data_IF_837993774292
#
_entry.id   IF_837993774292
#
_cell.length_a   1.000
_cell.length_b   1.000
_cell.length_c   1.000
_cell.angle_alpha   90.00
_cell.angle_beta   90.00
_cell.angle_gamma   90.00
#
_symmetry.space_group_name_H-M   'P 1'
#
loop_
_entity.id
_entity.type
_entity.pdbx_description
1 polymer ?
#
# COMPACT_ATOMS: atom_id res chain seq x y z
N UNK A 1 12.67 52.06 -36.24
CA UNK A 1 13.06 50.22 -35.93
C UNK A 1 12.86 50.21 -37.66
N UNK A 2 13.40 50.25 -38.49
CA UNK A 2 13.24 49.85 -40.05
C UNK A 2 12.21 48.37 -40.05
N UNK A 3 11.70 47.82 -40.68
CA UNK A 3 11.05 46.32 -40.94
C UNK A 3 12.32 45.30 -40.73
N UNK A 4 13.71 45.20 -40.99
CA UNK A 4 14.91 44.61 -40.86
C UNK A 4 16.05 45.21 -39.77
N UNK A 5 15.19 45.25 -38.65
CA UNK A 5 15.22 45.76 -37.28
C UNK A 5 14.44 45.03 -36.40
N UNK A 6 13.36 44.50 -36.66
CA UNK A 6 12.62 43.73 -35.72
C UNK A 6 13.05 42.20 -35.72
N UNK A 7 13.13 41.81 -34.52
CA UNK A 7 13.30 40.29 -34.28
C UNK A 7 12.38 39.37 -34.92
N UNK A 8 12.64 38.99 -36.10
CA UNK A 8 12.08 37.78 -37.12
C UNK A 8 12.23 36.73 -36.13
N UNK A 9 10.40 36.35 -35.60
CA UNK A 9 9.94 35.28 -34.73
C UNK A 9 9.55 34.19 -35.34
N UNK A 10 9.27 33.52 -35.25
CA UNK A 10 7.78 32.49 -35.56
C UNK A 10 6.97 32.21 -34.66
N UNK A 11 5.59 32.19 -34.96
CA UNK A 11 4.25 32.64 -34.23
C UNK A 11 3.62 31.68 -33.88
N UNK A 12 2.91 31.01 -33.05
CA UNK A 12 2.26 29.71 -32.86
C UNK A 12 0.88 31.02 -33.68
N UNK A 13 0.16 30.04 -34.40
CA UNK A 13 -0.65 29.86 -35.16
C UNK A 13 -2.35 28.67 -34.81
N UNK A 14 -2.21 29.35 -33.68
CA UNK A 14 -3.86 28.64 -32.60
C UNK A 14 -4.96 28.13 -33.44
N UNK A 15 -4.85 29.19 -34.36
CA UNK A 15 -6.48 29.22 -35.41
C UNK A 15 -6.64 28.40 -36.48
N UNK A 16 -5.25 27.57 -36.54
CA UNK A 16 -5.14 26.81 -38.29
C UNK A 16 -5.55 25.30 -37.72
N UNK A 17 -6.82 24.88 -38.76
CA UNK A 17 -7.21 23.51 -38.53
C UNK A 17 -6.32 22.78 -38.85
N UNK A 18 -5.50 21.38 -38.50
CA UNK A 18 -5.16 20.49 -38.98
C UNK A 18 -5.64 19.01 -38.34
N UNK A 19 -5.77 18.22 -39.44
CA UNK A 19 -6.09 16.48 -39.66
C UNK A 19 -5.23 16.11 -38.77
N UNK A 20 -5.34 15.14 -38.06
CA UNK A 20 -3.94 14.50 -37.18
C UNK A 20 -4.52 13.16 -37.39
N UNK A 21 -4.28 12.31 -38.55
CA UNK A 21 -5.04 10.86 -38.25
C UNK A 21 -3.78 10.04 -37.30
N UNK A 22 -4.29 9.26 -36.18
CA UNK A 22 -3.47 8.39 -35.17
C UNK A 22 -3.53 7.32 -35.41
N UNK A 23 -1.84 6.79 -35.56
CA UNK A 23 -2.49 5.26 -35.09
C UNK A 23 -1.80 4.80 -33.99
N UNK A 24 -2.88 3.84 -33.40
CA UNK A 24 -2.68 3.91 -32.17
C UNK A 24 -1.00 3.22 -31.70
N UNK A 25 -0.62 2.55 -32.45
CA UNK A 25 0.11 1.70 -32.55
C UNK A 25 1.71 2.54 -32.45
N UNK A 26 2.15 3.20 -33.28
CA UNK A 26 2.86 4.77 -33.23
C UNK A 26 2.61 5.29 -31.68
N UNK A 27 1.98 5.46 -31.13
CA UNK A 27 1.39 6.29 -30.74
C UNK A 27 3.17 6.01 -29.30
N UNK A 28 3.24 4.87 -29.37
CA UNK A 28 4.52 4.28 -28.44
C UNK A 28 5.47 4.01 -29.03
N UNK A 29 6.90 4.09 -28.71
CA UNK A 29 8.19 3.46 -29.37
C UNK A 29 8.15 2.13 -28.62
N UNK A 30 8.77 0.73 -29.54
CA UNK A 30 9.04 -0.08 -29.26
C UNK A 30 9.46 -0.39 -27.98
N UNK A 31 10.63 0.45 -27.49
CA UNK A 31 11.50 -0.01 -26.34
C UNK A 31 10.51 1.11 -25.02
N UNK A 32 9.33 1.30 -25.25
CA UNK A 32 8.32 2.13 -24.21
C UNK A 32 8.00 0.95 -23.29
N UNK A 33 8.63 1.32 -21.69
CA UNK A 33 8.22 0.60 -20.23
C UNK A 33 6.81 -0.07 -20.41
N UNK A 34 6.12 0.62 -20.98
CA UNK A 34 4.55 0.49 -21.32
C UNK A 34 4.17 -1.17 -22.02
N UNK A 35 4.91 -1.47 -23.13
CA UNK A 35 4.77 -2.54 -23.79
C UNK A 35 5.22 -3.20 -23.00
N UNK A 36 5.89 -3.59 -22.02
CA UNK A 36 6.85 -4.58 -21.25
C UNK A 36 5.83 -4.77 -19.88
N UNK A 37 5.21 -4.05 -19.63
CA UNK A 37 4.17 -4.26 -18.73
C UNK A 37 2.66 -5.01 -19.24
N UNK A 38 2.51 -4.39 -20.82
CA UNK A 38 1.31 -5.01 -21.02
C UNK A 38 2.03 -6.33 -22.02
N UNK A 39 2.44 -6.90 -21.94
CA UNK A 39 3.44 -7.76 -22.57
C UNK A 39 3.23 -8.85 -21.24
N UNK A 40 3.59 -8.16 -19.95
CA UNK A 40 3.57 -9.31 -18.65
C UNK A 40 2.06 -9.47 -18.34
N UNK A 41 1.32 -8.63 -18.11
CA UNK A 41 -0.53 -8.46 -17.85
C UNK A 41 -0.84 -9.96 -18.95
N UNK A 42 -0.69 -9.73 -20.07
CA UNK A 42 -1.36 -10.99 -21.45
C UNK A 42 -0.89 -12.20 -20.81
N UNK A 43 0.22 -12.60 -19.96
CA UNK A 43 0.93 -13.29 -19.11
C UNK A 43 0.43 -13.72 -18.14
N UNK A 44 0.20 -13.26 -17.37
CA UNK A 44 -0.67 -13.26 -15.91
C UNK A 44 -1.91 -14.23 -16.35
N UNK A 45 -2.40 -14.99 -15.34
CA UNK A 45 -3.84 -15.29 -15.11
C UNK A 45 -4.35 -15.21 -14.33
N UNK A 46 -5.79 -13.97 -15.16
CA UNK A 46 -6.43 -13.09 -14.83
C UNK A 46 -8.08 -13.88 -14.80
N UNK A 47 -7.55 -15.22 -15.19
CA UNK A 47 -9.30 -15.99 -15.10
C UNK A 47 -10.45 -15.58 -13.92
N UNK A 48 -9.99 -15.43 -12.48
CA UNK A 48 -10.53 -15.24 -11.37
C UNK A 48 -11.25 -13.74 -11.59
N UNK A 49 -10.84 -13.12 -12.35
CA UNK A 49 -11.35 -11.73 -12.75
C UNK A 49 -12.14 -10.74 -13.57
N UNK A 50 -11.89 -12.51 -14.92
CA UNK A 50 -13.12 -12.41 -15.72
C UNK A 50 -14.60 -13.01 -15.40
N UNK A 51 -13.92 -14.72 -14.99
CA UNK A 51 -15.23 -14.72 -14.21
C UNK A 51 -16.36 -14.42 -13.17
N UNK A 52 -15.87 -13.19 -12.85
CA UNK A 52 -17.01 -12.53 -12.01
C UNK A 52 -18.04 -11.22 -12.93
N UNK A 53 -17.51 -11.16 -14.30
CA UNK A 53 -17.86 -10.59 -15.49
C UNK A 53 -18.27 -10.96 -16.36
N UNK A 54 -18.21 -12.72 -16.40
CA UNK A 54 -18.75 -13.41 -17.22
C UNK A 54 -20.48 -13.36 -17.21
N UNK A 55 -20.94 -13.53 -18.60
CA UNK A 55 -22.27 -13.67 -19.27
C UNK A 55 -22.34 -14.57 -18.39
N UNK A 56 -23.84 -14.91 -17.26
CA UNK A 56 -24.19 -16.38 -16.65
C UNK A 56 -25.41 -16.27 -17.13
N UNK A 57 -26.26 -15.59 -17.55
CA UNK A 57 -27.97 -15.56 -17.85
C UNK A 57 -28.08 -15.48 -19.68
N UNK A 58 -29.13 -15.97 -19.66
CA UNK A 58 -30.00 -15.94 -21.62
C UNK A 58 -29.55 -14.38 -22.05
N UNK A 59 -29.42 -13.42 -21.77
CA UNK A 59 -29.04 -11.93 -21.99
C UNK A 59 -27.76 -11.15 -21.75
N UNK A 60 -27.02 -11.10 -22.19
CA UNK A 60 -25.49 -10.52 -21.98
C UNK A 60 -26.07 -9.19 -21.95
N UNK A 61 -25.65 -8.69 -20.53
CA UNK A 61 -25.52 -7.47 -20.01
C UNK A 61 -24.32 -6.10 -21.11
N UNK A 62 -24.41 -4.99 -20.55
CA UNK A 62 -23.24 -4.24 -21.08
C UNK A 62 -22.19 -5.04 -20.91
N UNK A 63 -21.05 -5.25 -22.33
CA UNK A 63 -19.61 -5.21 -21.81
C UNK A 63 -19.32 -4.33 -20.36
N UNK A 64 -18.91 -5.03 -19.87
CA UNK A 64 -17.49 -4.51 -18.61
C UNK A 64 -15.80 -4.83 -19.31
N UNK A 65 -15.30 -3.23 -18.80
CA UNK A 65 -14.52 -2.90 -19.32
C UNK A 65 -13.31 -4.23 -18.84
N UNK A 66 -12.46 -4.17 -20.00
CA UNK A 66 -11.65 -5.58 -19.60
C UNK A 66 -10.71 -5.23 -18.42
N UNK A 67 -10.49 -6.43 -17.49
CA UNK A 67 -9.84 -6.01 -16.31
C UNK A 67 -8.24 -6.06 -16.73
N UNK A 68 -7.63 -6.57 -17.75
CA UNK A 68 -5.97 -6.44 -18.17
C UNK A 68 -5.75 -4.88 -18.59
N UNK A 69 -6.58 -4.70 -18.81
CA UNK A 69 -6.38 -3.17 -19.36
C UNK A 69 -6.29 -2.03 -18.12
N UNK A 70 -7.49 -2.37 -16.93
CA UNK A 70 -7.19 -1.32 -15.79
C UNK A 70 -6.18 -2.14 -15.25
N UNK A 71 -5.85 -3.49 -15.05
CA UNK A 71 -4.56 -3.45 -14.42
C UNK A 71 -3.10 -3.14 -14.66
N UNK A 72 -3.28 -3.25 -16.17
CA UNK A 72 -2.02 -2.24 -17.11
C UNK A 72 -2.06 -0.99 -16.40
N UNK A 73 -2.77 -0.59 -16.94
CA UNK A 73 -3.07 1.22 -16.27
C UNK A 73 -2.89 1.40 -14.78
N UNK A 74 -3.31 0.73 -14.05
CA UNK A 74 -2.75 0.58 -12.38
C UNK A 74 -1.27 0.55 -12.43
N UNK A 75 -0.97 -0.86 -12.67
CA UNK A 75 0.83 -1.05 -12.84
C UNK A 75 1.68 0.19 -13.60
N UNK A 76 0.93 0.73 -14.73
CA UNK A 76 1.78 1.65 -15.32
C UNK A 76 1.50 3.07 -14.54
N UNK A 77 -0.02 3.16 -13.85
CA UNK A 77 0.81 4.46 -13.22
C UNK A 77 1.37 4.40 -11.75
N UNK A 78 1.41 3.12 -11.25
CA UNK A 78 2.25 3.18 -9.38
C UNK A 78 3.39 3.59 -10.37
N UNK A 79 3.72 3.19 -11.50
CA UNK A 79 5.87 3.38 -11.92
C UNK A 79 5.98 4.42 -12.17
N UNK A 80 5.03 5.58 -12.41
CA UNK A 80 5.01 6.91 -12.58
C UNK A 80 4.69 7.62 -11.40
N UNK A 81 3.94 6.70 -10.46
CA UNK A 81 3.73 7.61 -9.45
C UNK A 81 2.29 8.41 -9.18
N UNK A 82 1.42 7.84 -9.89
CA UNK A 82 -0.32 8.39 -10.51
C UNK A 82 -1.09 7.34 -8.99
N UNK A 83 -1.12 7.73 -8.13
CA UNK A 83 -2.42 7.32 -7.21
C UNK A 83 -3.71 7.42 -7.09
N UNK A 84 -4.00 8.38 -8.33
CA UNK A 84 -5.20 9.45 -8.54
C UNK A 84 -5.74 8.88 -9.86
N UNK A 85 -7.32 7.91 -9.20
CA UNK A 85 -8.18 7.36 -10.36
C UNK A 85 -8.76 9.08 -11.06
N UNK A 86 -9.01 9.74 -11.16
CA UNK A 86 -9.12 11.02 -11.25
C UNK A 86 -7.91 11.65 -12.40
N UNK A 87 -6.99 11.76 -11.99
CA UNK A 87 -5.74 11.96 -12.64
C UNK A 87 -4.85 10.65 -13.88
N UNK A 88 -5.42 9.58 -13.61
CA UNK A 88 -5.53 8.36 -14.43
C UNK A 88 -6.69 8.27 -15.45
N UNK A 89 -7.90 8.62 -15.36
CA UNK A 89 -8.69 8.95 -16.09
C UNK A 89 -8.59 10.35 -17.32
N UNK A 90 -7.44 11.42 -16.52
CA UNK A 90 -6.95 12.33 -17.79
C UNK A 90 -6.29 11.96 -18.04
N UNK A 91 -5.23 10.86 -17.24
CA UNK A 91 -4.12 10.44 -18.35
C UNK A 91 -4.37 9.43 -19.69
N UNK A 92 -5.75 8.89 -19.05
CA UNK A 92 -5.82 7.74 -20.57
C UNK A 92 -6.52 8.64 -21.65
N UNK A 93 -7.04 9.97 -21.56
CA UNK A 93 -7.46 10.95 -22.78
C UNK A 93 -6.29 11.51 -23.21
N UNK A 94 -5.47 11.79 -22.86
CA UNK A 94 -4.22 13.04 -23.04
C UNK A 94 -2.95 12.24 -23.48
N UNK A 95 -2.48 11.55 -22.85
CA UNK A 95 -0.98 10.97 -22.87
C UNK A 95 -1.21 9.68 -23.98
N UNK A 96 -0.11 9.60 -24.49
CA UNK A 96 0.30 8.66 -25.53
C UNK A 96 0.22 7.25 -25.24
N UNK A 97 1.30 6.74 -23.79
CA UNK A 97 1.06 5.31 -23.03
C UNK A 97 -0.21 5.12 -22.70
N UNK A 98 -0.99 5.90 -22.11
CA UNK A 98 -2.14 5.44 -21.26
C UNK A 98 -3.17 5.35 -22.34
N UNK A 99 -3.22 6.23 -23.77
CA UNK A 99 -4.25 6.10 -24.54
C UNK A 99 -3.82 4.42 -25.64
N UNK A 100 -2.64 4.19 -25.87
CA UNK A 100 -2.22 3.20 -26.01
C UNK A 100 -2.83 1.57 -25.05
N UNK A 101 -2.66 1.69 -23.94
CA UNK A 101 -2.84 0.58 -23.36
C UNK A 101 -4.74 1.04 -23.36
N UNK A 102 -5.48 1.85 -23.17
CA UNK A 102 -6.89 1.94 -23.18
C UNK A 102 -6.92 1.43 -25.01
N UNK A 103 -6.57 1.33 -26.08
CA UNK A 103 -6.75 0.84 -27.05
C UNK A 103 -8.28 0.97 -27.59
N UNK A 104 -8.63 2.72 -27.35
CA UNK A 104 -9.54 2.99 -27.60
C UNK A 104 -11.07 2.53 -26.57
N UNK A 105 -10.72 2.11 -25.47
CA UNK A 105 -11.77 1.42 -24.96
C UNK A 105 -11.93 2.21 -23.46
N UNK A 106 -13.04 3.11 -23.50
CA UNK A 106 -13.09 4.21 -22.72
C UNK A 106 -13.15 3.87 -21.50
N UNK A 107 -12.32 4.48 -20.24
CA UNK A 107 -12.42 4.36 -18.88
C UNK A 107 -12.75 5.54 -18.10
N UNK A 108 -12.89 5.48 -17.02
CA UNK A 108 -13.67 6.48 -15.90
C UNK A 108 -13.05 6.26 -14.68
N UNK A 109 -13.47 7.36 -14.28
CA UNK A 109 -12.24 7.01 -12.51
C UNK A 109 -13.20 6.33 -11.32
N UNK A 110 -14.20 6.02 -11.36
CA UNK A 110 -14.95 5.16 -10.95
C UNK A 110 -14.87 3.71 -10.72
N UNK A 111 -14.80 3.25 -12.14
CA UNK A 111 -14.32 2.03 -12.46
C UNK A 111 -12.64 1.64 -12.04
N UNK A 112 -12.08 2.45 -12.04
CA UNK A 112 -10.24 2.68 -11.44
C UNK A 112 -10.25 2.59 -10.59
N UNK A 113 -10.83 3.38 -9.69
CA UNK A 113 -10.71 3.63 -8.09
C UNK A 113 -11.70 2.68 -7.39
N UNK A 114 -13.26 1.61 -7.76
CA UNK A 114 -13.37 0.66 -7.86
C UNK A 114 -12.65 -0.66 -8.09
N UNK A 115 -11.65 -0.88 -9.04
CA UNK A 115 -10.97 -1.82 -9.26
C UNK A 115 -9.98 -1.65 -8.31
N UNK A 116 -9.27 -0.87 -8.07
CA UNK A 116 -7.79 -0.66 -7.26
C UNK A 116 -8.25 -1.17 -5.73
N UNK A 117 -9.36 -1.28 -5.29
CA UNK A 117 -9.99 -1.55 -3.83
C UNK A 117 -10.57 -2.62 -3.63
N UNK A 118 -11.55 -3.19 -4.85
CA UNK A 118 -12.16 -4.39 -4.29
C UNK A 118 -11.52 -5.54 -4.95
N UNK A 119 -10.50 -5.87 -5.32
CA UNK A 119 -9.55 -6.92 -5.94
C UNK A 119 -8.80 -7.53 -4.99
N UNK A 120 -8.59 -7.15 -3.31
CA UNK A 120 -7.42 -7.36 -2.84
C UNK A 120 -7.19 -9.02 -2.96
N UNK A 121 -7.72 -9.52 -3.06
CA UNK A 121 -7.83 -11.27 -2.76
C UNK A 121 -6.98 -11.66 -3.87
N UNK A 122 -7.35 -11.48 -5.18
CA UNK A 122 -6.89 -11.16 -6.22
C UNK A 122 -5.62 -11.05 -6.64
N UNK A 123 -5.16 -9.75 -6.14
CA UNK A 123 -4.32 -9.28 -6.15
C UNK A 123 -2.88 -9.75 -5.82
N UNK A 124 -3.51 -10.30 -4.29
CA UNK A 124 -2.59 -11.32 -3.28
C UNK A 124 -2.65 -12.60 -4.08
N UNK A 125 -3.00 -13.01 -4.98
CA UNK A 125 -2.71 -14.22 -5.95
C UNK A 125 -2.07 -13.73 -6.81
N UNK A 126 -2.22 -12.50 -7.25
CA UNK A 126 -1.38 -12.48 -8.54
C UNK A 126 -0.14 -12.27 -8.12
N UNK A 127 0.77 -11.35 -7.10
CA UNK A 127 1.63 -11.74 -6.41
C UNK A 127 2.46 -12.64 -6.06
N UNK A 128 1.52 -13.64 -6.17
CA UNK A 128 2.04 -15.12 -5.74
C UNK A 128 2.37 -15.62 -7.10
N UNK A 129 1.33 -15.47 -7.78
CA UNK A 129 1.49 -16.02 -9.43
C UNK A 129 3.46 -15.24 -10.12
N UNK A 130 3.51 -14.24 -9.69
CA UNK A 130 4.96 -13.30 -10.32
C UNK A 130 5.98 -13.64 -9.63
N UNK A 131 6.02 -13.84 -8.28
CA UNK A 131 6.76 -14.49 -6.95
C UNK A 131 7.39 -16.04 -7.61
N UNK A 132 6.07 -16.73 -8.00
CA UNK A 132 6.20 -18.36 -8.44
C UNK A 132 7.16 -18.50 -9.40
N UNK A 133 6.61 -17.54 -10.80
CA UNK A 133 7.74 -17.23 -11.88
C UNK A 133 8.67 -16.88 -11.64
N UNK A 134 9.17 -15.77 -10.94
CA UNK A 134 11.01 -15.46 -10.65
C UNK A 134 11.72 -16.22 -9.60
N UNK A 135 11.22 -17.00 -8.69
CA UNK A 135 11.45 -18.76 -8.42
C UNK A 135 11.91 -19.57 -9.13
N UNK A 136 10.88 -19.79 -9.88
CA UNK A 136 11.19 -20.87 -10.97
C UNK A 136 12.36 -20.55 -12.08
N UNK A 137 12.62 -19.07 -12.21
CA UNK A 137 13.38 -18.80 -13.00
C UNK A 137 14.77 -18.86 -12.44
N UNK A 138 14.87 -19.29 -11.09
CA UNK A 138 15.85 -18.88 -9.95
C UNK A 138 17.01 -17.48 -9.74
N UNK A 139 15.55 -16.44 -9.94
CA UNK A 139 15.78 -15.07 -9.93
C UNK A 139 15.57 -14.54 -8.64
N UNK A 140 14.95 -15.14 -7.95
CA UNK A 140 14.51 -15.15 -6.61
C UNK A 140 14.49 -16.21 -5.41
N UNK A 141 15.25 -16.46 -4.59
CA UNK A 141 15.98 -18.05 -4.06
C UNK A 141 15.74 -17.92 -2.55
N UNK A 142 15.03 -16.41 -2.51
CA UNK A 142 14.54 -15.91 -0.49
C UNK A 142 15.92 -16.57 0.20
N UNK A 143 17.61 -16.57 0.07
CA UNK A 143 18.76 -16.59 0.74
C UNK A 143 18.50 -15.98 1.84
N UNK A 144 18.59 -14.35 1.04
CA UNK A 144 18.22 -13.30 2.35
C UNK A 144 17.33 -12.12 2.08
N UNK A 145 16.56 -12.06 3.27
CA UNK A 145 15.51 -11.06 3.11
C UNK A 145 15.71 -10.17 4.22
N UNK A 146 15.47 -8.84 3.84
CA UNK A 146 15.28 -8.13 4.54
C UNK A 146 13.80 -7.29 5.09
N UNK A 147 13.18 -7.05 5.96
CA UNK A 147 12.03 -6.67 6.22
C UNK A 147 12.10 -5.23 6.95
N UNK A 148 11.51 -4.39 6.96
CA UNK A 148 11.65 -3.05 6.91
C UNK A 148 10.00 -2.87 6.86
N UNK A 149 9.65 -1.83 8.01
CA UNK A 149 8.71 -0.84 8.32
C UNK A 149 8.49 0.61 7.77
N UNK A 150 7.59 1.16 7.08
CA UNK A 150 7.58 2.36 6.41
C UNK A 150 6.09 3.15 6.93
N UNK A 151 6.11 4.13 7.25
CA UNK A 151 4.93 4.80 7.89
C UNK A 151 4.66 5.83 7.10
N UNK A 152 2.93 5.67 6.04
CA UNK A 152 2.40 5.99 5.18
C UNK A 152 1.44 7.35 5.38
N UNK A 153 1.04 8.56 5.49
CA UNK A 153 0.34 9.11 5.63
C UNK A 153 -1.14 8.45 4.83
N UNK A 154 -2.08 8.45 6.30
CA UNK A 154 -3.51 7.90 5.86
C UNK A 154 -4.16 9.28 4.87
N UNK A 155 -5.49 8.78 4.59
CA UNK A 155 -6.72 9.61 4.10
C UNK A 155 -7.01 10.19 5.09
N UNK A 156 -6.35 10.66 6.30
CA UNK A 156 -7.67 11.40 7.31
C UNK A 156 -6.50 12.72 7.65
N UNK A 157 -6.88 13.20 7.61
CA UNK A 157 -6.41 14.97 8.49
C UNK A 157 -6.78 14.83 9.89
N UNK A 158 -5.81 15.86 10.73
CA UNK A 158 -5.48 14.94 12.42
C UNK A 158 -6.67 15.57 13.22
N UNK A 159 -6.92 16.65 12.16
CA UNK A 159 -8.36 17.39 13.07
C UNK A 159 -9.65 16.51 12.81
N UNK A 160 -9.81 15.37 12.24
CA UNK A 160 -10.44 14.10 12.16
C UNK A 160 -10.62 13.27 13.42
N UNK A 161 -9.66 13.39 14.35
CA UNK A 161 -9.07 12.59 15.49
C UNK A 161 -10.32 12.99 16.61
N UNK A 162 -11.01 12.02 17.64
CA UNK A 162 -11.72 12.84 18.30
C UNK A 162 -11.92 11.94 19.38
N UNK A 163 -11.51 12.41 20.83
CA UNK A 163 -12.65 11.76 21.66
C UNK A 163 -13.39 10.83 22.07
N UNK A 164 -14.08 9.75 22.68
CA UNK A 164 -15.63 9.65 22.46
C UNK A 164 -16.52 10.29 22.63
N UNK A 165 -16.55 11.46 23.61
CA UNK A 165 -17.70 12.27 24.18
C UNK A 165 -17.75 13.16 22.56
N UNK A 166 -16.76 13.39 22.25
CA UNK A 166 -16.98 14.27 20.88
C UNK A 166 -17.62 13.34 19.90
N UNK A 167 -17.14 12.72 19.24
CA UNK A 167 -17.32 11.29 18.81
C UNK A 167 -19.05 10.85 18.57
N UNK A 168 -19.68 10.77 19.86
CA UNK A 168 -21.07 10.67 20.22
C UNK A 168 -21.79 11.93 19.94
N UNK A 169 -21.50 13.31 19.96
CA UNK A 169 -22.08 14.38 19.55
C UNK A 169 -21.97 14.46 18.11
N UNK A 170 -21.27 13.91 17.77
CA UNK A 170 -20.99 13.62 15.88
C UNK A 170 -22.22 12.87 15.31
N UNK A 171 -22.01 11.62 16.28
CA UNK A 171 -23.33 10.84 15.68
C UNK A 171 -24.30 11.55 15.71
N UNK A 172 -24.64 12.17 16.81
CA UNK A 172 -25.94 12.34 16.78
C UNK A 172 -26.52 13.59 16.11
N UNK A 173 -25.67 14.78 15.90
CA UNK A 173 -25.75 15.43 14.58
C UNK A 173 -25.49 14.95 13.12
N UNK A 174 -25.15 13.83 12.97
CA UNK A 174 -24.92 13.14 11.66
C UNK A 174 -26.73 12.01 11.85
N UNK A 175 -26.67 11.91 12.88
CA UNK A 175 -27.94 11.30 12.55
C UNK A 175 -29.20 11.99 12.66
N UNK A 176 -29.34 13.10 13.25
CA UNK A 176 -30.31 14.22 12.41
C UNK A 176 -30.59 14.96 11.24
N UNK A 177 -29.06 15.43 10.55
CA UNK A 177 -29.05 15.57 9.30
C UNK A 177 -29.49 14.54 8.23
N UNK A 178 -29.17 13.08 8.26
CA UNK A 178 -29.61 12.64 7.74
C UNK A 178 -31.20 11.97 7.42
N UNK A 179 -31.92 12.56 8.98
CA UNK A 179 -33.46 12.44 9.47
C UNK A 179 -33.74 13.64 8.60
N UNK A 180 -33.32 14.66 8.43
CA UNK A 180 -33.95 16.03 7.57
C UNK A 180 -33.95 15.42 6.61
N UNK A 181 -32.52 15.17 5.96
CA UNK A 181 -32.45 14.86 4.98
C UNK A 181 -33.39 14.03 4.04
N UNK A 182 -33.91 12.51 4.35
CA UNK A 182 -34.36 12.11 4.14
C UNK A 182 -35.88 12.34 4.11
N UNK A 183 -36.35 13.60 5.37
CA UNK A 183 -37.75 14.03 5.33
C UNK A 183 -37.84 15.14 4.12
N UNK A 184 -36.53 15.62 3.70
CA UNK A 184 -36.75 16.69 2.56
C UNK A 184 -37.07 16.35 1.05
N UNK A 185 -36.46 15.03 0.56
CA UNK A 185 -37.01 14.05 -0.20
C UNK A 185 -38.28 13.68 -0.21
N UNK A 186 -38.84 13.22 0.99
CA UNK A 186 -40.16 13.08 0.52
C UNK A 186 -41.15 13.82 0.99
N UNK A 187 -40.91 15.41 0.80
CA UNK A 187 -41.86 16.10 1.26
C UNK A 187 -41.61 17.03 -0.16
N UNK A 188 -40.44 16.81 -0.73
CA UNK A 188 -40.53 17.74 -2.00
C UNK A 188 -39.72 16.87 -2.73
N UNK A 189 -40.34 15.55 -3.48
CA UNK A 189 -39.07 15.24 -4.32
C UNK A 189 -38.93 16.24 -5.42
N UNK A 190 -39.23 16.97 -5.76
CA UNK A 190 -39.03 17.99 -7.06
C UNK A 190 -37.94 18.92 -7.09
N UNK A 191 -37.56 19.35 -5.83
CA UNK A 191 -36.63 20.40 -6.08
C UNK A 191 -35.24 20.47 -6.46
N UNK A 192 -34.94 19.02 -6.83
CA UNK A 192 -33.51 18.92 -6.96
C UNK A 192 -33.24 17.25 -8.18
N UNK A 193 -32.55 17.86 -9.27
CA UNK A 193 -32.31 16.80 -9.99
C UNK A 193 -32.05 15.46 -8.67
N UNK A 194 -32.89 14.19 -9.29
CA UNK A 194 -32.60 12.81 -8.62
C UNK A 194 -31.28 12.29 -7.92
N UNK A 195 -30.32 12.63 -9.05
CA UNK A 195 -28.84 12.05 -8.90
C UNK A 195 -28.35 13.27 -8.17
N UNK A 196 -28.45 14.39 -7.53
CA UNK A 196 -27.99 15.22 -6.62
C UNK A 196 -28.88 15.14 -5.03
N UNK A 197 -29.86 14.59 -5.19
CA UNK A 197 -30.43 14.29 -3.64
C UNK A 197 -30.39 13.06 -3.49
N UNK A 198 -29.66 12.01 -4.52
CA UNK A 198 -29.23 10.74 -3.69
C UNK A 198 -27.92 10.68 -3.59
N UNK A 199 -27.01 11.54 -4.37
CA UNK A 199 -25.82 11.92 -3.70
C UNK A 199 -25.39 12.48 -2.27
N UNK A 200 -26.08 13.08 -2.03
CA UNK A 200 -26.29 14.12 -1.03
C UNK A 200 -26.80 13.32 -0.03
N UNK A 201 -27.40 12.18 -0.31
CA UNK A 201 -28.22 11.25 1.27
C UNK A 201 -27.01 9.76 1.11
N UNK A 202 -26.30 9.33 0.46
CA UNK A 202 -25.20 8.94 -0.07
C UNK A 202 -24.18 8.97 0.72
N UNK A 203 -23.85 10.50 0.40
CA UNK A 203 -22.92 11.18 1.22
C UNK A 203 -22.82 11.21 3.03
N UNK A 204 -24.27 12.12 3.47
CA UNK A 204 -24.72 11.74 4.64
C UNK A 204 -24.60 10.29 5.20
N UNK A 205 -24.83 9.41 4.75
CA UNK A 205 -25.45 8.38 5.41
C UNK A 205 -24.05 7.66 5.50
N UNK A 206 -23.02 7.87 4.48
CA UNK A 206 -21.65 7.48 4.71
C UNK A 206 -20.91 7.90 5.82
N UNK A 207 -21.10 9.55 6.14
CA UNK A 207 -20.37 10.05 7.17
C UNK A 207 -21.14 9.53 8.07
N UNK A 208 -22.08 8.93 8.61
CA UNK A 208 -22.84 8.78 10.00
C UNK A 208 -22.01 7.30 10.03
N UNK A 209 -22.17 6.12 9.22
CA UNK A 209 -21.24 4.85 9.31
C UNK A 209 -19.90 5.10 9.75
N UNK A 210 -18.90 6.43 9.10
CA UNK A 210 -17.92 6.43 9.45
C UNK A 210 -17.51 6.86 10.79
N UNK A 211 -18.41 7.59 11.34
CA UNK A 211 -18.19 8.30 12.80
C UNK A 211 -19.16 7.06 13.75
N UNK A 212 -20.03 5.90 13.02
CA UNK A 212 -20.24 4.92 13.90
C UNK A 212 -18.99 3.91 13.97
N UNK A 213 -18.48 3.81 12.95
CA UNK A 213 -17.27 2.71 13.12
C UNK A 213 -15.86 3.49 13.84
N UNK A 214 -15.87 4.60 14.35
CA UNK A 214 -14.99 5.39 14.93
C UNK A 214 -15.50 5.32 16.21
N UNK A 215 -17.03 4.66 16.78
CA UNK A 215 -17.33 4.82 17.96
C UNK A 215 -16.67 3.18 17.99
N UNK A 216 -16.99 2.09 17.30
CA UNK A 216 -16.50 0.89 17.47
C UNK A 216 -15.37 0.39 17.41
N UNK A 217 -14.46 1.13 16.94
CA UNK A 217 -12.83 1.29 16.80
C UNK A 217 -12.49 1.87 18.26
N UNK A 218 -12.96 3.12 18.69
CA UNK A 218 -12.35 3.39 20.06
C UNK A 218 -12.83 3.39 21.17
N UNK A 219 -13.77 1.87 21.38
CA UNK A 219 -14.23 0.76 22.00
C UNK A 219 -13.10 -0.21 22.28
N UNK A 220 -12.39 -0.54 20.83
CA UNK A 220 -11.74 -1.20 21.02
C UNK A 220 -10.38 -1.07 21.46
N UNK A 221 -9.89 -0.04 21.19
CA UNK A 221 -8.53 0.39 20.91
C UNK A 221 -8.51 0.75 23.05
N UNK A 222 -9.89 1.22 23.75
CA UNK A 222 -10.04 1.12 25.14
C UNK A 222 -10.09 -0.25 25.75
N UNK A 223 -10.48 -1.52 25.08
CA UNK A 223 -10.31 -2.80 25.70
C UNK A 223 -8.90 -3.19 25.40
N UNK A 224 -7.96 -3.21 23.78
CA UNK A 224 -6.86 -3.20 23.77
C UNK A 224 -5.69 -2.51 25.39
N UNK A 225 -6.22 -1.52 25.13
CA UNK A 225 -6.01 -0.37 26.58
C UNK A 225 -5.79 -0.98 27.91
N UNK A 226 -6.73 -1.93 28.22
CA UNK A 226 -7.31 -1.75 29.78
C UNK A 226 -6.20 -3.75 29.33
N UNK A 227 -6.81 -4.54 28.75
CA UNK A 227 -5.81 -5.61 28.67
C UNK A 227 -3.96 -5.57 28.68
N UNK A 228 -3.95 -4.52 27.98
CA UNK A 228 -2.23 -4.35 28.35
C UNK A 228 -1.93 -3.23 29.77
N UNK A 229 -2.75 -3.02 30.27
CA UNK A 229 -2.56 -2.45 31.57
C UNK A 229 -2.36 -3.20 32.88
N UNK A 230 -3.67 -4.53 32.88
CA UNK A 230 -4.13 -5.89 33.30
C UNK A 230 -2.64 -6.41 33.15
N UNK A 231 -1.31 -7.02 32.18
CA UNK A 231 -0.20 -7.05 31.76
C UNK A 231 0.97 -6.46 32.19
N UNK A 232 0.77 -4.94 32.42
CA UNK A 232 1.63 -4.22 33.17
C UNK A 232 1.13 -3.25 33.18
N UNK A 233 0.97 -2.89 34.57
CA UNK A 233 0.80 -2.07 35.19
C UNK A 233 1.70 -0.84 34.87
N UNK A 234 0.86 0.24 34.12
CA UNK A 234 1.51 1.44 33.73
C UNK A 234 0.84 2.91 34.11
N UNK A 235 1.99 3.49 34.66
CA UNK A 235 1.70 4.68 35.44
C UNK A 235 0.45 5.36 34.28
N UNK A 236 -1.10 5.46 34.82
CA UNK A 236 -2.27 5.73 33.59
C UNK A 236 -2.20 7.32 33.32
N UNK A 237 -1.61 8.19 34.46
CA UNK A 237 -1.36 9.54 34.34
C UNK A 237 -0.28 10.13 33.00
N UNK A 238 -0.02 9.16 32.42
CA UNK A 238 1.23 9.46 31.36
C UNK A 238 0.65 9.14 29.86
N UNK A 239 -0.61 8.70 30.03
CA UNK A 239 -1.56 7.95 29.25
C UNK A 239 -2.34 8.96 28.74
N UNK A 240 -2.54 10.40 27.86
CA UNK A 240 -3.46 10.84 27.30
C UNK A 240 -4.74 9.96 26.93
N UNK A 241 -6.06 10.88 26.49
CA UNK A 241 -7.20 10.08 26.39
C UNK A 241 -7.06 9.65 25.05
N UNK A 242 -7.85 8.52 24.45
CA UNK A 242 -8.08 7.55 22.99
C UNK A 242 -8.70 9.12 22.16
N UNK A 243 -8.19 9.09 20.89
CA UNK A 243 -8.51 9.30 19.71
C UNK A 243 -8.79 8.39 18.88
N UNK A 244 -9.97 8.87 18.12
CA UNK A 244 -10.21 7.56 16.44
C UNK A 244 -10.59 8.69 15.52
N UNK A 245 -10.41 8.59 14.08
CA UNK A 245 -10.72 9.33 13.17
C UNK A 245 -11.97 9.05 12.79
N UNK A 246 -13.71 10.24 12.63
CA UNK A 246 -14.28 10.16 12.33
C UNK A 246 -14.28 9.87 10.58
N UNK A 247 -12.95 10.44 9.78
CA UNK A 247 -13.12 10.07 8.58
C UNK A 247 -12.25 8.90 8.28
N UNK A 248 -11.40 7.91 8.93
CA UNK A 248 -10.91 6.64 8.70
C UNK A 248 -9.82 6.03 10.01
N UNK A 249 -11.43 5.14 10.58
CA UNK A 249 -11.01 4.87 11.80
C UNK A 249 -10.11 3.69 12.23
N UNK A 250 -9.62 3.12 11.27
CA UNK A 250 -8.79 2.46 11.41
C UNK A 250 -7.02 2.66 11.54
N UNK A 251 -7.41 4.52 11.18
CA UNK A 251 -5.75 4.91 11.12
C UNK A 251 -5.27 5.59 12.24
N UNK A 252 -4.12 5.52 12.63
CA UNK A 252 -3.26 5.98 13.79
C UNK A 252 -2.87 7.12 13.44
N UNK A 253 -2.41 8.08 14.89
CA UNK A 253 -1.66 9.20 14.98
C UNK A 253 0.01 8.48 15.06
N UNK A 254 0.89 8.39 13.73
CA UNK A 254 2.05 7.82 14.36
C UNK A 254 3.23 8.62 14.18
N UNK A 255 4.51 8.51 14.98
CA UNK A 255 5.80 9.38 14.22
C UNK A 255 5.95 9.26 13.02
N UNK A 256 6.24 10.05 11.83
CA UNK A 256 6.88 10.14 10.50
C UNK A 256 8.59 9.95 10.44
N UNK A 257 8.80 9.94 9.30
CA UNK A 257 10.38 9.85 9.74
C UNK A 257 11.11 11.43 9.69
N UNK A 258 10.54 12.79 9.41
CA UNK A 258 10.23 13.80 9.67
C UNK A 258 10.42 14.12 10.78
N UNK A 259 9.74 13.58 12.03
CA UNK A 259 9.94 13.67 13.45
C UNK A 259 8.60 13.90 13.53
N UNK A 260 7.40 14.41 13.08
CA UNK A 260 6.36 14.89 12.83
C UNK A 260 5.34 13.72 13.20
N UNK A 261 4.44 14.40 13.58
CA UNK A 261 2.89 13.16 14.14
C UNK A 261 1.78 12.86 13.35
N UNK A 262 1.11 12.27 12.82
CA UNK A 262 0.17 12.61 11.50
C UNK A 262 -0.56 11.40 11.20
N UNK A 263 -1.70 11.19 10.92
CA UNK A 263 -2.48 9.88 10.96
C UNK A 263 -2.11 9.21 9.38
N UNK A 264 -1.52 7.81 9.94
CA UNK A 264 -0.91 7.29 9.22
C UNK A 264 -1.17 5.53 9.11
N UNK A 265 -0.82 4.64 8.43
CA UNK A 265 -0.75 3.52 8.47
C UNK A 265 0.91 2.80 8.53
N UNK A 266 1.11 2.02 9.08
CA UNK A 266 2.42 1.13 9.10
C UNK A 266 2.58 0.18 7.97
N UNK A 267 3.33 0.68 7.13
CA UNK A 267 3.48 -0.15 5.55
C UNK A 267 4.63 -1.31 6.20
N UNK A 268 4.41 -3.16 6.07
CA UNK A 268 5.83 -3.41 6.27
C UNK A 268 5.90 -4.41 4.62
N UNK A 269 7.59 -4.34 4.71
CA UNK A 269 7.43 -5.09 3.19
C UNK A 269 8.72 -5.86 3.90
N UNK A 270 9.22 -6.70 3.33
CA UNK A 270 9.85 -7.70 2.74
C UNK A 270 10.90 -8.37 1.66
N UNK A 271 11.61 -7.65 1.60
CA UNK A 271 12.63 -7.38 0.18
C UNK A 271 13.97 -8.74 0.21
N UNK A 272 13.63 -9.57 -0.91
CA UNK A 272 14.59 -10.44 -1.04
C UNK A 272 16.31 -9.83 -1.84
N UNK A 273 17.58 -10.80 -1.31
CA UNK A 273 18.91 -9.75 -2.00
C UNK A 273 18.61 -9.60 -3.69
N UNK A 274 17.86 -10.68 -4.42
CA UNK A 274 17.84 -9.98 -6.04
C UNK A 274 17.14 -8.71 -5.53
N UNK A 275 16.39 -7.97 -4.59
CA UNK A 275 16.12 -6.69 -4.54
C UNK A 275 14.45 -6.74 -4.81
N UNK A 276 13.55 -7.93 -5.41
CA UNK A 276 11.64 -8.33 -5.68
C UNK A 276 11.23 -7.97 -4.11
N UNK A 277 10.38 -7.41 -4.10
CA UNK A 277 9.61 -7.83 -2.72
C UNK A 277 8.90 -9.05 -2.97
N UNK A 278 9.24 -9.82 -1.55
CA UNK A 278 8.49 -10.84 -1.30
C UNK A 278 7.26 -11.15 -0.19
N UNK A 279 7.05 -10.08 0.49
CA UNK A 279 5.66 -10.01 1.21
C UNK A 279 5.53 -8.52 1.01
N UNK A 280 4.42 -8.03 1.67
CA UNK A 280 3.54 -6.87 1.92
C UNK A 280 2.49 -7.16 2.38
N UNK A 281 2.53 -6.22 3.71
CA UNK A 281 1.64 -6.34 4.27
C UNK A 281 1.49 -4.38 5.14
N UNK A 282 0.27 -4.45 6.02
CA UNK A 282 -0.27 -3.17 6.49
C UNK A 282 -0.78 -3.03 7.49
N UNK A 283 -0.14 -2.54 8.99
CA UNK A 283 -1.34 -2.38 10.09
C UNK A 283 -1.14 -0.76 10.69
N UNK A 284 -2.09 -1.61 11.11
CA UNK A 284 -2.39 0.48 11.72
C UNK A 284 -1.51 0.28 13.25
N UNK A 285 -0.75 -0.74 14.18
CA UNK A 285 0.15 -0.32 14.83
C UNK A 285 1.77 0.88 14.33
N UNK A 286 1.62 1.36 15.29
CA UNK A 286 2.95 2.32 15.17
C UNK A 286 4.28 1.65 15.54
N UNK A 287 4.53 0.61 16.45
CA UNK A 287 5.72 0.01 16.43
C UNK A 287 5.75 -1.27 15.64
N UNK A 288 6.93 -2.20 14.95
CA UNK A 288 7.14 -2.85 13.89
C UNK A 288 7.26 -4.38 14.80
N UNK A 289 7.82 -4.40 16.04
CA UNK A 289 7.98 -5.51 16.85
C UNK A 289 6.75 -6.66 16.55
N UNK A 290 5.36 -6.64 16.60
CA UNK A 290 4.57 -7.69 16.37
C UNK A 290 4.63 -8.12 14.63
N UNK A 291 5.09 -7.51 13.62
CA UNK A 291 5.14 -8.11 12.27
C UNK A 291 6.18 -8.68 11.83
N UNK A 292 7.39 -9.49 12.61
CA UNK A 292 8.14 -10.56 12.29
C UNK A 292 7.38 -11.66 12.11
N UNK A 293 6.19 -12.07 12.53
CA UNK A 293 5.90 -12.92 12.53
C UNK A 293 4.58 -13.34 11.42
N UNK A 294 4.02 -12.11 11.33
CA UNK A 294 2.99 -12.07 9.90
C UNK A 294 4.09 -12.22 8.92
N UNK A 295 4.66 -11.05 8.64
CA UNK A 295 5.15 -11.20 7.15
C UNK A 295 6.28 -12.67 6.84
N UNK A 296 6.82 -13.32 7.75
CA UNK A 296 7.40 -14.87 7.36
C UNK A 296 6.46 -15.73 7.47
N UNK A 297 4.94 -15.69 7.88
CA UNK A 297 4.29 -16.28 7.53
C UNK A 297 3.50 -16.15 6.32
N UNK A 298 3.76 -14.71 5.52
CA UNK A 298 3.10 -14.65 4.57
C UNK A 298 4.15 -14.91 3.65
N UNK A 299 5.00 -14.84 3.45
CA UNK A 299 6.20 -15.24 2.52
C UNK A 299 6.49 -16.66 2.40
N UNK A 300 6.08 -17.47 3.34
CA UNK A 300 6.64 -18.84 3.43
C UNK A 300 4.85 -19.30 2.87
N UNK A 301 3.52 -18.91 3.07
CA UNK A 301 2.54 -19.06 2.68
C UNK A 301 2.27 -18.63 0.74
N UNK A 302 3.40 -18.21 0.44
CA UNK A 302 3.38 -17.32 -1.20
C UNK A 302 4.60 -18.12 -1.68
N UNK A 303 5.63 -18.44 -1.02
CA UNK A 303 6.73 -18.76 -1.52
C UNK A 303 6.84 -20.52 -1.39
N UNK A 304 6.23 -20.99 -0.68
CA UNK A 304 6.42 -22.81 0.18
C UNK A 304 7.57 -22.50 0.91
N UNK A 305 8.51 -21.73 0.93
CA UNK A 305 9.64 -22.10 1.73
C UNK A 305 9.54 -20.91 3.01
N UNK A 306 10.50 -20.36 3.84
CA UNK A 306 10.83 -19.69 4.86
C UNK A 306 12.62 -18.88 4.15
N UNK A 307 12.73 -17.67 4.34
CA UNK A 307 14.50 -17.05 3.98
C UNK A 307 15.03 -17.96 4.85
N UNK A 308 16.42 -17.98 4.40
CA UNK A 308 17.70 -18.94 5.15
C UNK A 308 18.23 -17.85 5.54
N UNK A 309 18.69 -16.42 5.70
CA UNK A 309 18.52 -14.99 6.46
C UNK A 309 17.82 -14.27 6.62
N UNK A 310 16.78 -13.82 7.59
CA UNK A 310 16.12 -12.91 7.82
C UNK A 310 16.58 -11.51 8.60
N UNK A 311 16.91 -10.65 8.02
CA UNK A 311 17.47 -9.12 8.70
C UNK A 311 16.29 -8.28 9.03
N UNK A 312 16.12 -8.07 10.06
CA UNK A 312 15.57 -6.97 10.88
C UNK A 312 15.83 -5.69 11.40
N UNK A 313 15.13 -4.46 11.46
CA UNK A 313 15.84 -3.76 12.05
C UNK A 313 16.12 -3.72 13.54
N UNK A 314 15.78 -2.72 14.58
CA UNK A 314 16.57 -3.00 15.91
C UNK A 314 14.88 -2.66 16.32
N UNK A 315 14.06 -1.82 16.11
CA UNK A 315 12.19 -2.14 16.11
C UNK A 315 11.31 -3.18 15.87
N UNK A 316 12.20 -4.50 15.61
CA UNK A 316 11.01 -5.41 15.35
C UNK A 316 12.10 -6.37 16.50
N UNK A 317 13.21 -6.10 17.25
CA UNK A 317 14.37 -6.95 18.22
C UNK A 317 13.34 -6.92 19.39
N UNK A 318 12.42 -8.54 19.62
CA UNK A 318 12.09 -9.14 20.95
C UNK A 318 13.18 -10.41 20.84
N UNK A 319 12.88 -11.13 22.56
CA UNK A 319 13.19 -12.49 22.43
C UNK A 319 12.28 -13.46 21.13
N UNK A 320 11.34 -13.12 21.46
CA UNK A 320 10.06 -14.15 21.00
C UNK A 320 10.33 -13.71 19.84
N UNK A 321 10.59 -12.88 19.08
CA UNK A 321 10.93 -12.75 17.19
C UNK A 321 12.16 -13.71 17.19
N UNK A 322 13.32 -13.63 17.44
CA UNK A 322 14.52 -14.78 17.27
C UNK A 322 14.21 -15.94 17.40
N UNK A 323 13.38 -16.28 18.71
CA UNK A 323 12.70 -17.61 18.35
C UNK A 323 11.83 -17.93 17.29
N UNK A 324 10.66 -17.35 17.31
CA UNK A 324 10.37 -16.93 16.29
C UNK A 324 10.08 -17.38 14.58
N UNK A 325 11.80 -16.61 14.46
CA UNK A 325 12.19 -16.76 13.53
C UNK A 325 13.24 -17.98 12.95
N UNK A 326 13.94 -18.53 14.32
CA UNK A 326 14.55 -19.86 14.19
C UNK A 326 13.72 -20.90 13.94
N UNK A 327 12.64 -21.06 14.69
CA UNK A 327 11.87 -21.76 14.61
C UNK A 327 10.97 -22.20 12.76
N UNK A 328 11.39 -21.18 12.65
CA UNK A 328 10.52 -21.15 10.94
C UNK A 328 11.85 -21.44 9.85
N UNK A 329 13.12 -22.10 10.32
CA UNK A 329 14.10 -22.39 9.51
C UNK A 329 15.01 -21.31 9.43
N UNK A 330 14.75 -19.94 9.90
CA UNK A 330 15.73 -19.07 9.43
C UNK A 330 16.68 -18.58 10.28
N UNK A 331 18.02 -18.18 10.05
CA UNK A 331 18.66 -17.20 10.42
C UNK A 331 18.33 -15.75 10.78
N UNK A 332 18.30 -15.74 12.24
CA UNK A 332 17.64 -13.65 12.51
C UNK A 332 19.24 -13.34 12.26
N UNK A 333 19.39 -12.03 11.82
CA UNK A 333 20.45 -10.73 11.92
C UNK A 333 19.39 -9.70 12.24
N UNK A 334 19.64 -9.11 13.28
CA UNK A 334 19.38 -8.03 14.17
C UNK A 334 19.98 -7.39 15.15
N UNK A 335 20.22 -6.34 15.23
CA UNK A 335 20.96 -5.54 15.97
C UNK A 335 21.16 -5.78 17.65
N UNK A 336 21.78 -5.94 18.22
CA UNK A 336 21.68 -6.05 19.50
C UNK A 336 21.26 -4.74 20.21
N UNK A 337 20.07 -4.64 21.09
CA UNK A 337 19.33 -3.48 22.11
C UNK A 337 21.20 -3.03 23.09
N UNK A 338 21.21 -1.56 22.80
CA UNK A 338 21.83 -0.74 24.06
C UNK A 338 22.28 -2.04 25.56
N UNK A 339 23.30 -2.18 25.92
CA UNK A 339 23.21 -2.59 27.42
C UNK A 339 23.67 -1.24 28.46
N UNK A 340 22.35 -1.25 29.13
CA UNK A 340 22.43 -0.27 30.29
C UNK A 340 23.80 0.00 31.22
N UNK A 341 24.44 -1.31 31.53
CA UNK A 341 25.94 -1.62 31.80
C UNK A 341 26.82 -1.57 30.92
N UNK A 342 28.07 -1.08 30.70
CA UNK A 342 29.40 -0.86 30.47
C UNK A 342 29.97 -2.35 30.21
N UNK A 343 29.65 -3.65 31.31
CA UNK A 343 30.42 -4.39 31.78
C UNK A 343 29.77 -5.35 31.32
N UNK A 344 28.75 -5.66 30.32
CA UNK A 344 27.98 -6.49 29.96
C UNK A 344 27.86 -6.75 28.76
N UNK A 345 29.04 -7.92 27.98
CA UNK A 345 29.20 -8.00 26.84
C UNK A 345 27.79 -8.30 26.60
N UNK A 346 27.13 -7.71 25.04
CA UNK A 346 25.76 -7.89 24.70
C UNK A 346 25.92 -9.27 23.83
N UNK A 347 26.97 -9.49 23.49
CA UNK A 347 27.09 -10.74 22.34
C UNK A 347 27.81 -12.58 23.62
N UNK A 348 27.66 -12.00 24.68
CA UNK A 348 27.60 -12.95 25.53
C UNK A 348 26.21 -13.81 25.55
N UNK A 349 25.98 -14.94 25.62
CA UNK A 349 24.66 -15.79 25.96
C UNK A 349 24.40 -15.09 27.20
N UNK A 350 23.09 -14.98 27.66
CA UNK A 350 22.96 -14.65 29.14
C UNK A 350 21.81 -16.23 29.51
N UNK A 351 22.39 -16.31 31.16
CA UNK A 351 22.24 -17.47 31.59
C UNK A 351 20.56 -18.18 31.13
N UNK A 352 19.31 -17.61 30.85
CA UNK A 352 18.15 -17.79 30.72
C UNK A 352 17.61 -17.47 29.04
N UNK A 353 18.93 -17.43 28.12
CA UNK A 353 18.53 -17.37 26.99
C UNK A 353 18.12 -18.66 25.99
N UNK A 354 16.92 -18.67 25.55
CA UNK A 354 16.83 -19.88 24.75
C UNK A 354 18.10 -20.14 23.65
N UNK A 355 18.14 -21.28 23.28
CA UNK A 355 19.20 -21.78 22.39
C UNK A 355 19.37 -20.70 21.27
N UNK A 356 18.36 -20.58 20.13
CA UNK A 356 18.24 -19.57 19.47
C UNK A 356 18.73 -18.26 19.34
N UNK A 357 17.87 -17.45 20.61
CA UNK A 357 19.15 -16.44 21.53
C UNK A 357 20.38 -16.34 21.49
N UNK A 358 20.83 -17.02 21.84
CA UNK A 358 22.14 -17.61 22.53
C UNK A 358 23.07 -16.91 21.31
N UNK A 359 22.65 -18.04 20.11
CA UNK A 359 23.52 -18.99 19.11
C UNK A 359 23.20 -16.96 18.39
N UNK A 360 22.18 -16.09 18.28
CA UNK A 360 21.50 -15.13 17.61
C UNK A 360 22.67 -14.02 18.61
N UNK A 361 22.84 -14.05 19.92
CA UNK A 361 24.19 -13.08 20.07
C UNK A 361 25.61 -13.40 19.66
N UNK A 362 26.26 -14.62 19.66
CA UNK A 362 27.13 -14.67 19.23
C UNK A 362 27.17 -14.41 17.87
N UNK A 363 27.15 -14.37 17.13
CA UNK A 363 26.18 -14.63 15.76
C UNK A 363 26.66 -13.40 15.68
N UNK A 364 25.74 -12.07 15.74
CA UNK A 364 26.04 -10.69 15.99
C UNK A 364 27.02 -9.84 16.12
N UNK A 365 27.78 -11.21 17.04
CA UNK A 365 29.34 -10.16 17.34
C UNK A 365 30.41 -10.65 16.44
N UNK A 366 30.34 -11.55 15.22
CA UNK A 366 31.19 -11.76 14.52
C UNK A 366 31.10 -10.76 12.99
N UNK A 367 32.34 -10.09 12.24
CA UNK A 367 32.98 -9.59 11.48
C UNK A 367 31.66 -10.63 10.19
N UNK A 368 31.61 -11.71 10.07
CA UNK A 368 30.68 -11.94 8.97
C UNK A 368 29.12 -11.37 8.98
N UNK A 369 28.19 -11.53 10.66
CA UNK A 369 26.87 -11.19 10.74
C UNK A 369 27.32 -9.62 10.50
N UNK A 370 28.66 -8.90 10.58
CA UNK A 370 28.22 -7.41 10.77
C UNK A 370 28.30 -7.01 8.90
N UNK A 371 29.01 -7.98 8.32
CA UNK A 371 29.01 -7.81 7.00
C UNK A 371 27.94 -8.46 6.14
N UNK A 372 26.51 -8.87 6.67
CA UNK A 372 25.39 -9.62 6.05
C UNK A 372 24.62 -8.47 6.44
N UNK A 373 24.72 -8.25 8.16
CA UNK A 373 23.72 -6.97 8.65
C UNK A 373 24.03 -5.36 7.65
N UNK A 374 24.36 -5.10 6.93
CA UNK A 374 24.77 -4.31 6.26
C UNK A 374 24.39 -4.31 5.47
N UNK A 375 23.64 -4.88 4.63
CA UNK A 375 22.69 -5.41 3.28
C UNK A 375 21.72 -5.35 3.36
N UNK A 376 20.79 -5.45 4.73
CA UNK A 376 19.73 -4.67 5.42
C UNK A 376 19.60 -3.70 4.81
N UNK A 377 19.95 -2.50 4.91
CA UNK A 377 19.79 -0.86 4.54
C UNK A 377 19.75 -1.02 3.07
N UNK A 378 21.07 -1.63 2.07
CA UNK A 378 20.89 -1.99 0.77
C UNK A 378 19.44 -2.10 0.10
N UNK A 379 18.87 -3.82 0.89
CA UNK A 379 17.93 -3.72 0.60
C UNK A 379 16.38 -3.19 0.68
N UNK A 380 16.04 -3.17 1.98
CA UNK A 380 14.69 -2.77 2.98
C UNK A 380 14.85 -1.12 2.22
N UNK A 381 15.47 -0.41 2.97
CA UNK A 381 15.63 1.27 2.84
C UNK A 381 15.32 1.54 1.04
N UNK A 382 16.31 0.93 0.34
CA UNK A 382 15.47 1.42 -0.97
C UNK A 382 14.71 0.62 -1.43
N UNK A 383 14.04 -0.47 -1.81
CA UNK A 383 12.86 -0.65 -1.37
C UNK A 383 11.72 0.47 -1.47
N UNK A 384 11.91 0.65 0.04
CA UNK A 384 11.01 2.05 0.82
C UNK A 384 11.06 3.08 0.01
N UNK A 385 12.47 3.43 0.32
CA UNK A 385 12.79 5.07 -0.49
C UNK A 385 12.04 5.01 -2.01
N UNK A 386 11.81 3.83 -2.71
CA UNK A 386 11.45 3.96 -4.68
C UNK A 386 10.35 4.01 -4.01
N UNK A 387 9.47 3.30 -3.55
CA UNK A 387 7.98 3.05 -3.01
C UNK A 387 7.20 4.63 -2.55
N UNK A 388 7.67 4.79 -2.13
CA UNK A 388 7.67 6.43 -1.41
C UNK A 388 7.72 7.72 -2.13
N UNK A 389 9.22 7.68 -3.11
CA UNK A 389 9.67 8.74 -3.54
C UNK A 389 8.88 8.92 -5.05
N UNK A 390 8.86 7.46 -5.55
CA UNK A 390 8.62 7.49 -6.88
C UNK A 390 7.64 7.08 -7.33
N UNK A 391 6.82 5.58 -6.53
CA UNK A 391 5.76 4.94 -6.79
C UNK A 391 4.31 5.27 -5.91
N UNK A 392 4.25 6.80 -5.68
CA UNK A 392 3.02 6.99 -4.55
C UNK A 392 2.80 6.56 -3.45
N UNK A 393 3.81 6.02 -3.04
CA UNK A 393 3.63 5.57 -1.71
C UNK A 393 3.37 6.27 -0.53
N UNK A 394 3.60 7.72 -0.71
CA UNK A 394 3.83 9.13 0.38
C UNK A 394 2.37 9.31 1.07
N UNK A 395 1.69 9.24 0.54
CA UNK A 395 0.13 9.30 0.82
C UNK A 395 -0.75 8.25 0.19
N UNK A 396 -1.76 7.73 1.54
CA UNK A 396 -3.08 6.68 0.31
C UNK A 396 -4.03 7.42 0.43
N UNK A 397 -4.72 7.44 -0.83
CA UNK A 397 -6.14 7.88 -0.93
C UNK A 397 -6.98 7.18 -0.66
N UNK A 398 -7.00 5.93 -0.21
CA UNK A 398 -7.94 5.24 0.47
C UNK A 398 -8.11 5.10 2.10
N UNK A 399 -9.06 4.64 2.56
CA UNK A 399 -9.29 4.48 3.90
C UNK A 399 -9.92 2.80 4.13
N UNK A 400 -9.15 2.46 5.66
CA UNK A 400 -9.64 1.32 6.33
C UNK A 400 -8.61 0.41 5.93
N UNK A 401 -8.00 -0.67 6.47
CA UNK A 401 -6.70 -1.79 6.48
C UNK A 401 -6.87 -2.62 5.64
N UNK A 402 -8.02 -2.71 5.04
CA UNK A 402 -8.43 -3.60 3.15
C UNK A 402 -8.09 -3.35 2.76
N UNK A 403 -8.63 -1.79 2.42
CA UNK A 403 -8.03 -0.74 1.17
C UNK A 403 -6.45 -0.41 0.69
N UNK A 404 -6.26 -0.39 2.10
CA UNK A 404 -4.74 0.28 2.11
C UNK A 404 -4.10 -1.19 1.61
N UNK A 405 -4.08 -1.99 2.06
CA UNK A 405 -3.62 -3.52 1.74
C UNK A 405 -3.31 -3.90 0.45
N UNK A 406 -4.61 -3.69 0.07
CA UNK A 406 -5.07 -3.74 -1.68
C UNK A 406 -4.15 -2.80 -2.42
N UNK A 407 -4.53 -1.50 -1.75
CA UNK A 407 -3.23 -0.49 -2.59
C UNK A 407 -1.75 -1.02 -2.44
N UNK A 408 -1.20 -1.33 -1.28
CA UNK A 408 0.04 -1.47 -1.20
C UNK A 408 0.75 -2.53 -1.89
N UNK A 409 -0.31 -3.55 -1.77
CA UNK A 409 -0.35 -5.17 -2.95
C UNK A 409 -0.33 -4.52 -4.64
N UNK A 410 -0.94 -3.48 -4.73
CA UNK A 410 -0.76 -3.07 -6.28
C UNK A 410 0.27 -2.65 -6.29
N UNK A 411 1.62 -1.95 -5.82
CA UNK A 411 2.15 -0.73 -5.68
C UNK A 411 3.63 -2.09 -5.37
N UNK A 412 3.55 -3.02 -4.79
CA UNK A 412 4.33 -4.23 -4.39
C UNK A 412 4.59 -4.83 -5.65
N UNK A 413 3.62 -5.22 -6.33
CA UNK A 413 3.42 -5.65 -7.63
C UNK A 413 4.45 -5.53 -8.84
N UNK A 414 3.75 -3.78 -9.12
CA UNK A 414 4.28 -2.75 -9.73
C UNK A 414 5.65 -2.56 -10.00
N UNK A 415 6.14 -2.64 -8.45
CA UNK A 415 7.78 -2.69 -8.41
C UNK A 415 8.21 -3.56 -8.45
N UNK A 416 8.00 -4.77 -8.30
CA UNK A 416 8.17 -6.12 -8.67
C UNK A 416 8.76 -6.25 -10.46
N UNK A 417 7.16 -5.73 -10.88
CA UNK A 417 7.05 -5.80 -12.59
C UNK A 417 8.35 -4.62 -13.09
N UNK A 418 8.71 -3.49 -12.70
CA UNK A 418 9.38 -2.65 -13.05
C UNK A 418 11.21 -2.99 -12.72
N UNK A 419 10.98 -3.97 -11.89
CA UNK A 419 12.47 -4.66 -11.40
C UNK A 419 12.71 -5.13 -12.81
N UNK A 420 11.80 -6.31 -12.72
CA UNK A 420 11.50 -7.49 -13.48
C UNK A 420 11.99 -6.63 -15.06
N UNK A 421 11.85 -5.60 -15.74
CA UNK A 421 11.66 -5.01 -16.96
C UNK A 421 13.58 -4.44 -16.77
N UNK A 422 13.79 -3.71 -15.61
CA UNK A 422 15.06 -3.49 -15.56
C UNK A 422 16.08 -4.18 -15.57
N UNK A 423 15.48 -5.51 -15.25
CA UNK A 423 17.08 -6.63 -15.15
C UNK A 423 16.94 -7.48 -16.68
N UNK A 424 16.37 -6.85 -17.21
CA UNK A 424 16.40 -7.48 -18.86
C UNK A 424 16.17 -8.75 -18.82
N UNK A 425 15.65 -9.32 -18.18
CA UNK A 425 14.85 -10.75 -18.25
C UNK A 425 13.20 -10.38 -18.82
N UNK A 426 13.58 -11.42 -20.10
CA UNK A 426 12.31 -11.21 -20.49
C UNK A 426 11.37 -11.99 -19.39
N UNK A 427 10.45 -11.35 -19.43
CA UNK A 427 8.95 -11.39 -18.42
C UNK A 427 8.48 -12.71 -19.22
#
# INVERSE_FOLDING_TARGET
MSEHDAPRVVRPVRNQLSLQPTDLEALVADEHPVRAIWGLVERLDLSAFYDEIASRGSNAGRPATDPAVLLALWLFANSEGVGSARLLERLCERDAPYRWICGGVPVNHHTLADFRVIHGKKLDRLMTQVLAALMKEGVVQLKRVAQDGMKVRASAGAASFRRRQSLERCRNEAEEQVRKLRREISEDPSASTKRVTAAKERAAKARLDAIDAALAEIGEVEEERAERDEKKPSDARRRGEIRVSTTDAESRVMKMADGGFRPAYNVQLATDESGFIVGADVTNNGTDQPHVVPMLDEIQRRTGEAPREYLVDGGFVTLDNIEAIAERGATAYAPLPKSKSKDVDPHAPKRNDPPAVGAWRIRMGTEDAKRVYIQRGVLAERTNADLRAHRGLDRLNVRGLVKVKTVVLLAAISFNVMRLIASGLSA
#
